data_IF_804201043797
#
_entry.id   IF_804201043797
#
_cell.length_a   1.000
_cell.length_b   1.000
_cell.length_c   1.000
_cell.angle_alpha   90.00
_cell.angle_beta   90.00
_cell.angle_gamma   90.00
#
_symmetry.space_group_name_H-M   'P 1'
#
loop_
_entity.id
_entity.type
_entity.pdbx_description
1 polymer ?
#
# COMPACT_ATOMS: atom_id res chain seq x y z
N UNK A 1 -2.81 -3.73 -9.21
CA UNK A 1 -1.88 -2.78 -8.83
C UNK A 1 -1.01 -1.82 -9.47
N UNK A 2 -0.47 -0.84 -9.43
CA UNK A 2 0.21 -0.06 -10.09
C UNK A 2 1.81 0.58 -9.17
N UNK A 3 3.07 -0.01 -9.14
CA UNK A 3 3.97 0.38 -8.41
C UNK A 3 4.53 1.61 -9.09
N UNK A 4 4.04 2.45 -9.34
CA UNK A 4 4.22 3.67 -10.26
C UNK A 4 3.92 5.02 -8.96
N UNK A 5 2.63 4.52 -8.05
CA UNK A 5 2.37 5.32 -6.80
C UNK A 5 3.60 5.60 -6.13
N UNK A 6 4.48 4.67 -5.71
CA UNK A 6 5.27 4.43 -4.82
C UNK A 6 6.21 5.77 -5.63
N UNK A 7 6.84 6.02 -6.96
CA UNK A 7 7.53 7.06 -7.58
C UNK A 7 7.25 8.24 -7.13
N UNK A 8 5.37 8.15 -7.41
CA UNK A 8 4.71 9.77 -7.34
C UNK A 8 4.87 10.24 -5.72
N UNK A 9 4.94 9.04 -4.79
CA UNK A 9 4.91 9.64 -3.60
C UNK A 9 6.21 10.13 -3.33
N UNK A 10 7.65 9.60 -4.05
CA UNK A 10 8.88 9.49 -3.92
C UNK A 10 9.42 11.13 -4.08
N UNK A 11 8.47 11.50 -5.14
CA UNK A 11 8.63 12.78 -6.01
C UNK A 11 8.03 14.24 -5.09
N UNK A 12 6.66 13.77 -4.84
CA UNK A 12 6.00 14.82 -3.55
C UNK A 12 6.92 14.61 -2.27
N UNK A 13 7.88 13.94 -1.56
CA UNK A 13 8.23 13.79 -0.79
C UNK A 13 9.40 14.87 -0.96
N UNK A 14 9.90 14.82 -2.13
CA UNK A 14 10.74 15.66 -2.57
C UNK A 14 11.08 16.86 -2.50
N UNK A 15 9.66 17.08 -2.91
CA UNK A 15 8.86 18.68 -3.14
C UNK A 15 8.56 19.08 -1.99
N UNK A 16 8.24 18.26 -0.76
CA UNK A 16 7.92 19.29 0.02
C UNK A 16 9.44 19.47 1.44
N UNK A 17 9.91 18.68 0.41
CA UNK A 17 11.46 18.91 1.43
C UNK A 17 12.02 17.95 2.37
N UNK A 18 10.75 16.42 2.01
CA UNK A 18 10.95 15.59 3.43
C UNK A 18 12.41 15.01 3.07
N UNK A 19 12.23 14.61 2.15
CA UNK A 19 13.56 13.71 1.56
C UNK A 19 14.70 14.02 2.62
N UNK A 20 15.30 15.11 2.86
CA UNK A 20 16.47 16.36 3.68
C UNK A 20 16.55 16.23 4.79
N UNK A 21 14.93 15.40 5.15
CA UNK A 21 14.81 15.91 6.91
C UNK A 21 15.12 14.24 7.59
N UNK A 22 15.39 13.15 6.40
CA UNK A 22 15.92 11.48 6.81
C UNK A 22 16.50 11.07 6.09
N UNK A 23 17.19 10.22 6.74
CA UNK A 23 18.19 9.07 5.93
C UNK A 23 17.61 8.38 4.94
N UNK A 24 18.00 8.84 3.28
CA UNK A 24 17.26 8.05 1.94
C UNK A 24 18.41 6.87 1.90
N UNK A 25 17.87 5.54 1.99
CA UNK A 25 18.72 4.71 1.37
C UNK A 25 17.89 3.73 0.17
N UNK A 26 18.78 3.03 -0.35
CA UNK A 26 18.64 2.65 -1.60
C UNK A 26 18.97 1.28 -1.01
N UNK A 27 17.68 0.58 -0.90
CA UNK A 27 17.60 -1.04 -0.68
C UNK A 27 18.15 -1.73 -1.33
N UNK A 28 19.19 -2.94 -0.36
CA UNK A 28 19.83 -3.92 -0.82
C UNK A 28 18.91 -5.40 -1.05
N UNK A 29 19.01 -5.66 -2.46
CA UNK A 29 17.91 -6.64 -2.89
C UNK A 29 18.55 -8.21 -2.11
N UNK A 30 17.10 -8.71 -1.60
CA UNK A 30 17.31 -9.71 -0.71
C UNK A 30 17.60 -10.69 -1.50
N UNK A 31 18.09 -11.73 -0.90
CA UNK A 31 18.72 -13.31 -1.52
C UNK A 31 17.99 -13.75 -0.71
N UNK A 32 18.13 -14.87 -1.52
CA UNK A 32 16.97 -16.38 -1.78
C UNK A 32 17.13 -17.08 -0.30
N UNK A 33 18.45 -16.82 0.38
CA UNK A 33 18.67 -17.44 1.87
C UNK A 33 17.60 -16.72 2.63
N UNK A 34 17.15 -15.37 2.51
CA UNK A 34 17.06 -14.01 3.56
C UNK A 34 15.41 -14.57 3.04
N UNK A 35 14.95 -14.66 1.48
CA UNK A 35 13.68 -15.13 1.02
C UNK A 35 13.28 -16.58 2.09
N UNK A 36 13.70 -16.96 1.84
CA UNK A 36 13.52 -19.00 2.47
C UNK A 36 13.34 -18.72 3.77
N UNK A 37 13.71 -17.78 4.78
CA UNK A 37 13.65 -17.86 6.01
C UNK A 37 12.08 -17.95 6.00
N UNK A 38 11.05 -17.13 5.73
CA UNK A 38 9.74 -17.99 5.38
C UNK A 38 9.26 -18.72 4.11
N UNK A 39 9.57 -18.24 3.28
CA UNK A 39 8.72 -18.89 2.15
C UNK A 39 9.32 -20.20 1.97
N UNK A 40 8.82 -21.00 1.06
CA UNK A 40 9.42 -22.40 0.40
C UNK A 40 10.36 -22.31 0.14
N UNK A 41 11.29 -23.75 -0.20
CA UNK A 41 12.57 -23.21 -1.26
C UNK A 41 12.23 -23.31 -2.55
N UNK A 42 11.22 -24.39 -3.02
CA UNK A 42 10.94 -24.54 -4.31
C UNK A 42 9.76 -23.96 -4.92
N UNK A 43 9.02 -22.68 -3.47
CA UNK A 43 8.34 -21.54 -4.39
C UNK A 43 9.42 -20.04 -4.74
N UNK A 44 10.15 -20.13 -3.78
CA UNK A 44 11.40 -19.12 -4.30
C UNK A 44 11.93 -18.95 -5.30
N UNK A 45 12.18 -20.61 -5.41
CA UNK A 45 13.13 -21.23 -6.82
C UNK A 45 12.17 -21.17 -8.27
N UNK A 46 10.79 -21.28 -8.12
CA UNK A 46 10.20 -21.51 -8.72
C UNK A 46 9.59 -19.37 -9.27
N UNK A 47 9.91 -18.42 -8.53
CA UNK A 47 9.67 -17.05 -8.56
C UNK A 47 10.87 -16.33 -9.32
N UNK A 48 11.69 -17.36 -9.24
CA UNK A 48 13.63 -16.80 -9.52
C UNK A 48 13.27 -17.46 -10.91
N UNK A 49 12.58 -18.27 -11.50
CA UNK A 49 12.65 -19.32 -12.60
C UNK A 49 11.57 -19.01 -14.06
N UNK A 50 10.73 -18.04 -13.30
CA UNK A 50 9.51 -17.89 -13.82
C UNK A 50 9.71 -16.64 -15.12
N UNK A 51 9.12 -16.76 -16.11
CA UNK A 51 9.44 -15.43 -16.98
C UNK A 51 7.71 -15.44 -18.01
N UNK A 52 7.52 -14.25 -18.40
CA UNK A 52 6.34 -14.18 -19.22
C UNK A 52 7.04 -15.41 -20.74
N UNK A 53 7.93 -15.76 -20.93
CA UNK A 53 8.73 -16.38 -22.33
C UNK A 53 8.26 -18.07 -21.50
N UNK A 54 8.89 -18.36 -20.25
CA UNK A 54 8.64 -19.62 -19.52
C UNK A 54 7.52 -19.90 -19.05
N UNK A 55 6.63 -19.38 -18.70
CA UNK A 55 4.97 -19.43 -17.83
C UNK A 55 4.17 -20.78 -18.35
N UNK A 56 4.03 -20.48 -20.14
CA UNK A 56 3.45 -22.20 -20.88
C UNK A 56 4.34 -23.14 -20.52
N UNK A 57 5.33 -23.22 -20.32
CA UNK A 57 6.41 -24.33 -19.61
C UNK A 57 5.93 -24.97 -18.29
N UNK A 58 5.56 -24.02 -17.70
CA UNK A 58 5.06 -24.07 -15.80
C UNK A 58 3.79 -23.90 -15.91
N UNK A 59 2.56 -24.55 -16.35
CA UNK A 59 1.27 -24.66 -15.50
C UNK A 59 1.19 -25.08 -14.89
N UNK A 60 1.85 -26.22 -14.09
CA UNK A 60 1.66 -26.83 -13.35
C UNK A 60 2.05 -26.07 -12.47
N UNK A 61 2.97 -25.67 -12.03
CA UNK A 61 3.91 -24.95 -10.99
C UNK A 61 3.31 -23.08 -10.95
N UNK A 62 2.34 -22.54 -11.85
CA UNK A 62 1.66 -21.34 -11.79
C UNK A 62 0.74 -22.01 -10.83
N UNK A 63 -0.24 -23.13 -11.09
CA UNK A 63 -1.35 -23.66 -10.54
C UNK A 63 -1.24 -23.49 -8.79
N UNK A 64 0.11 -24.50 -8.86
CA UNK A 64 0.76 -24.75 -7.46
C UNK A 64 0.41 -23.58 -6.74
N UNK A 65 1.33 -22.71 -7.06
CA UNK A 65 1.63 -21.39 -6.43
C UNK A 65 1.23 -19.62 -6.48
N UNK A 66 -0.04 -20.17 -7.18
CA UNK A 66 -1.51 -19.64 -7.56
C UNK A 66 -0.96 -18.11 -8.20
N UNK A 67 0.10 -17.99 -9.13
CA UNK A 67 0.41 -17.26 -9.94
C UNK A 67 -0.06 -17.33 -11.08
N UNK A 68 -1.17 -16.28 -11.67
CA UNK A 68 -2.10 -16.01 -12.55
C UNK A 68 -2.94 -14.75 -13.17
N UNK A 69 -3.96 -15.07 -12.70
CA UNK A 69 -5.07 -14.14 -13.19
C UNK A 69 -4.74 -12.43 -11.94
N UNK A 70 -5.12 -12.90 -10.67
CA UNK A 70 -4.63 -12.02 -9.59
C UNK A 70 -2.92 -11.35 -9.48
N UNK A 71 -2.09 -12.60 -9.87
CA UNK A 71 -1.16 -12.48 -9.78
C UNK A 71 -0.41 -12.99 -10.95
N UNK A 72 0.12 -11.80 -11.93
CA UNK A 72 0.64 -12.20 -13.19
C UNK A 72 1.98 -12.38 -13.10
N UNK A 73 2.14 -13.20 -14.48
CA UNK A 73 3.95 -13.23 -14.18
C UNK A 73 4.25 -11.41 -15.13
N UNK A 74 5.24 -11.09 -14.74
CA UNK A 74 5.76 -9.92 -15.50
C UNK A 74 6.96 -9.78 -15.96
N UNK A 75 8.12 -9.13 -16.71
CA UNK A 75 9.37 -9.10 -16.81
C UNK A 75 10.13 -8.22 -15.31
N UNK A 76 10.94 -8.76 -14.77
CA UNK A 76 11.80 -8.42 -13.02
C UNK A 76 10.86 -9.00 -12.47
N UNK A 77 9.52 -9.64 -12.36
CA UNK A 77 9.00 -10.33 -11.50
C UNK A 77 9.71 -10.60 -9.92
N UNK A 78 10.69 -11.22 -10.21
CA UNK A 78 12.01 -12.05 -8.83
C UNK A 78 12.54 -10.46 -8.41
N UNK A 79 12.77 -9.57 -9.38
CA UNK A 79 13.89 -8.46 -8.81
C UNK A 79 12.99 -7.64 -8.51
N UNK A 80 11.76 -7.43 -8.70
CA UNK A 80 10.58 -6.52 -7.65
C UNK A 80 10.24 -7.43 -6.43
N UNK A 81 10.29 -8.83 -6.16
CA UNK A 81 10.29 -9.01 -5.15
C UNK A 81 11.44 -8.93 -3.63
N UNK A 82 12.45 -9.18 -4.58
CA UNK A 82 13.46 -9.26 -3.65
C UNK A 82 13.90 -7.77 -3.35
N UNK A 83 13.77 -6.15 -4.32
CA UNK A 83 14.04 -5.08 -3.74
C UNK A 83 12.57 -4.69 -2.52
N UNK A 84 11.87 -5.09 -2.48
CA UNK A 84 10.35 -4.98 -1.76
C UNK A 84 10.85 -5.75 -0.29
N UNK A 85 11.27 -6.62 -0.53
CA UNK A 85 11.29 -7.94 0.62
C UNK A 85 13.12 -7.29 1.25
N UNK A 86 13.92 -6.72 0.74
CA UNK A 86 15.33 -6.42 0.62
C UNK A 86 15.23 -4.65 1.86
N UNK A 87 14.48 -4.12 1.16
CA UNK A 87 13.99 -2.83 1.68
C UNK A 87 13.08 -2.63 3.15
N UNK A 88 12.34 -3.85 3.52
CA UNK A 88 11.56 -4.03 4.37
C UNK A 88 12.59 -4.34 5.65
N UNK A 89 13.39 -5.68 5.15
CA UNK A 89 14.35 -6.62 5.96
C UNK A 89 15.15 -5.23 6.71
N UNK A 90 15.99 -4.41 5.77
CA UNK A 90 16.79 -3.49 5.60
C UNK A 90 16.62 -2.74 7.08
N UNK A 91 15.34 -1.80 7.01
CA UNK A 91 14.64 -0.85 8.04
C UNK A 91 14.58 -1.67 9.10
N UNK A 92 13.82 -3.18 9.21
CA UNK A 92 13.98 -4.01 10.67
C UNK A 92 15.39 -3.61 10.98
N UNK A 93 16.31 -4.43 10.36
CA UNK A 93 17.80 -4.08 10.90
C UNK A 93 18.41 -2.81 11.30
N UNK A 94 17.85 -1.91 10.83
CA UNK A 94 18.02 -0.74 11.44
C UNK A 94 17.28 -0.69 12.45
N UNK A 95 16.19 -0.82 12.66
CA UNK A 95 15.42 -0.28 13.62
C UNK A 95 15.97 -1.35 15.09
N UNK A 96 16.57 -2.41 15.12
CA UNK A 96 17.56 -3.51 15.55
C UNK A 96 18.62 -2.89 16.29
N UNK A 97 19.43 -1.60 15.58
CA UNK A 97 20.78 -1.02 15.61
C UNK A 97 20.53 0.10 16.35
N UNK A 98 19.37 0.65 16.60
CA UNK A 98 18.70 2.01 17.47
C UNK A 98 18.10 2.74 16.60
N UNK A 99 17.79 3.09 14.96
CA UNK A 99 17.02 3.84 14.94
C UNK A 99 15.56 3.58 15.37
N UNK A 100 14.65 4.82 15.63
CA UNK A 100 13.50 4.95 16.03
C UNK A 100 12.25 4.84 14.98
N UNK A 101 12.90 5.03 13.62
CA UNK A 101 11.42 4.95 12.29
C UNK A 101 12.25 4.88 11.56
N UNK A 102 11.52 3.36 10.60
CA UNK A 102 11.93 3.24 8.87
C UNK A 102 10.80 3.17 8.70
N UNK A 103 11.06 3.67 7.02
CA UNK A 103 9.89 3.66 6.28
C UNK A 103 10.18 2.91 5.19
N UNK A 104 9.09 1.96 4.48
CA UNK A 104 9.36 1.55 3.26
C UNK A 104 8.25 1.10 2.64
N UNK A 105 7.51 2.38 2.04
CA UNK A 105 6.25 2.34 1.44
C UNK A 105 6.40 1.61 0.41
N UNK A 106 6.93 1.19 -0.30
CA UNK A 106 7.17 -0.22 -1.27
C UNK A 106 6.72 -1.84 -0.88
N UNK A 107 6.90 -1.59 0.46
CA UNK A 107 6.31 -2.74 1.38
C UNK A 107 4.91 -2.73 1.44
N UNK A 108 4.79 -3.83 2.73
CA UNK A 108 3.79 -4.22 3.25
C UNK A 108 2.38 -5.12 2.23
N UNK A 109 3.29 -6.11 1.70
CA UNK A 109 2.32 -7.41 1.15
C UNK A 109 1.99 -8.46 1.78
N UNK A 110 0.84 -8.05 2.04
CA UNK A 110 0.35 -8.68 3.24
C UNK A 110 -0.13 -9.84 3.12
N UNK A 111 -0.75 -9.90 1.69
CA UNK A 111 -1.45 -11.71 1.39
C UNK A 111 -0.59 -12.80 0.72
N UNK A 112 0.76 -12.73 0.41
CA UNK A 112 1.64 -13.34 0.40
C UNK A 112 1.72 -14.68 1.36
N UNK A 113 1.36 -15.80 0.92
CA UNK A 113 1.53 -17.09 1.79
C UNK A 113 2.75 -17.43 2.02
N UNK A 114 2.91 -18.56 2.54
CA UNK A 114 4.38 -19.60 2.78
C UNK A 114 4.76 -20.07 1.49
N UNK A 115 3.84 -20.68 0.70
CA UNK A 115 3.84 -21.29 -0.60
C UNK A 115 3.57 -21.13 -1.63
N UNK A 116 2.50 -20.02 -1.64
CA UNK A 116 1.96 -19.54 -2.85
C UNK A 116 1.68 -17.93 -2.88
N UNK A 117 1.64 -17.06 -3.64
CA UNK A 117 1.21 -15.82 -3.99
C UNK A 117 -0.94 -15.56 -3.91
N UNK A 118 -0.70 -14.49 -3.49
CA UNK A 118 -2.42 -14.18 -3.16
C UNK A 118 -2.70 -12.74 -3.24
N UNK A 119 -3.56 -12.01 -3.60
CA UNK A 119 -3.94 -10.85 -3.50
C UNK A 119 -2.57 -9.61 -4.01
N UNK A 120 -2.12 -10.25 -4.98
CA UNK A 120 -1.21 -8.88 -5.53
C UNK A 120 0.33 -9.40 -5.01
N UNK A 121 0.33 -10.11 -4.23
CA UNK A 121 1.48 -10.08 -3.16
C UNK A 121 1.88 -11.73 -3.36
N UNK A 122 3.60 -11.50 -3.76
CA UNK A 122 4.47 -12.91 -4.26
C UNK A 122 5.28 -13.21 -3.04
N UNK A 123 5.79 -12.41 -2.14
CA UNK A 123 6.72 -12.23 -1.06
C UNK A 123 6.13 -11.70 0.03
N UNK A 124 6.28 -11.91 1.18
CA UNK A 124 5.57 -11.44 2.41
C UNK A 124 6.55 -10.66 3.16
N UNK A 125 7.12 -9.91 2.40
CA UNK A 125 7.88 -8.64 3.42
C UNK A 125 8.01 -8.32 4.94
N UNK A 126 6.74 -8.04 5.04
CA UNK A 126 6.50 -7.90 6.52
C UNK A 126 6.77 -9.27 7.54
N UNK A 127 6.30 -10.06 6.87
CA UNK A 127 6.92 -11.72 7.97
C UNK A 127 8.09 -11.36 7.99
N UNK A 128 9.39 -11.22 6.82
CA UNK A 128 11.02 -11.47 6.73
C UNK A 128 11.12 -10.45 7.91
N UNK A 129 10.65 -9.02 7.77
CA UNK A 129 10.98 -7.97 8.39
C UNK A 129 10.37 -8.26 10.14
N UNK A 130 9.61 -8.84 10.43
CA UNK A 130 8.90 -9.29 11.83
C UNK A 130 10.22 -10.38 12.53
N UNK A 131 10.55 -11.23 11.58
CA UNK A 131 11.54 -12.47 11.99
C UNK A 131 13.21 -11.88 11.79
N UNK A 132 13.16 -10.57 11.64
CA UNK A 132 14.61 -9.88 11.90
C UNK A 132 14.35 -8.91 12.91
N UNK A 133 13.10 -8.43 13.12
CA UNK A 133 13.03 -7.69 14.49
C UNK A 133 12.96 -8.50 15.85
N UNK A 134 12.34 -9.78 15.50
CA UNK A 134 12.16 -11.24 16.85
C UNK A 134 13.77 -11.30 17.43
N UNK A 135 15.04 -10.81 16.74
CA UNK A 135 16.14 -11.17 17.01
C UNK A 135 16.37 -10.70 18.00
N UNK A 136 16.24 -9.12 18.18
CA UNK A 136 16.24 -8.08 19.45
C UNK A 136 15.13 -8.00 19.84
N UNK A 137 14.32 -8.04 19.89
CA UNK A 137 12.68 -7.87 20.14
C UNK A 137 11.53 -9.07 21.21
N UNK A 138 11.62 -8.92 21.82
CA UNK A 138 10.84 -10.39 22.29
C UNK A 138 9.73 -10.68 22.01
N UNK A 139 8.53 -9.36 21.74
CA UNK A 139 7.62 -9.11 21.38
C UNK A 139 7.50 -8.14 20.24
N UNK A 140 6.48 -8.32 18.78
CA UNK A 140 6.70 -7.05 18.04
C UNK A 140 4.99 -7.39 17.82
N UNK A 141 4.37 -6.45 17.69
CA UNK A 141 3.10 -5.51 17.28
C UNK A 141 3.30 -5.45 15.82
N UNK A 142 2.10 -6.33 14.97
CA UNK A 142 1.68 -5.75 13.69
C UNK A 142 0.54 -5.19 13.64
N UNK A 143 0.69 -4.21 13.25
CA UNK A 143 -0.91 -3.42 13.12
C UNK A 143 -1.12 -3.05 11.56
N UNK A 144 -2.35 -3.29 11.17
CA UNK A 144 -2.82 -3.40 9.51
C UNK A 144 -3.70 -2.48 9.17
N UNK A 145 -3.79 -1.73 8.76
CA UNK A 145 -4.72 -0.60 8.28
C UNK A 145 -5.43 -0.02 7.41
N UNK A 146 -4.68 -1.59 6.16
CA UNK A 146 -5.22 -1.99 4.90
C UNK A 146 -7.03 -2.18 5.12
N UNK A 147 -8.00 -2.00 3.59
CA UNK A 147 -9.07 -2.59 3.88
C UNK A 147 -9.50 -3.77 3.90
N UNK A 148 -8.14 -4.78 3.25
CA UNK A 148 -7.84 -6.05 3.37
C UNK A 148 -7.88 -6.76 4.70
N UNK A 149 -7.82 -7.90 5.02
CA UNK A 149 -7.52 -8.51 5.92
C UNK A 149 -6.07 -8.80 5.90
N UNK A 150 -4.81 -8.80 6.86
CA UNK A 150 -3.50 -8.76 6.57
C UNK A 150 -3.57 -10.41 6.71
N UNK A 151 -4.25 -11.42 6.26
CA UNK A 151 -4.07 -13.17 6.28
C UNK A 151 -2.84 -13.65 5.64
N UNK A 152 -1.96 -13.35 5.77
CA UNK A 152 -1.04 -14.23 5.30
C UNK A 152 0.13 -13.40 6.99
N UNK A 153 0.30 -12.39 7.11
CA UNK A 153 0.87 -12.25 8.31
C UNK A 153 0.41 -12.85 9.54
N UNK A 154 -1.24 -12.66 9.80
CA UNK A 154 -1.93 -13.32 10.71
C UNK A 154 -1.24 -14.82 10.56
N UNK A 155 -1.35 -15.96 9.41
CA UNK A 155 -1.32 -17.19 9.32
C UNK A 155 0.13 -17.24 9.74
N UNK A 156 1.35 -17.21 9.53
CA UNK A 156 2.39 -16.73 9.68
C UNK A 156 2.84 -17.12 10.89
N UNK A 157 2.13 -16.07 11.53
CA UNK A 157 2.08 -15.62 13.28
C UNK A 157 1.16 -16.64 14.26
N UNK A 158 0.21 -16.95 13.73
CA UNK A 158 -1.28 -17.57 14.25
C UNK A 158 -1.12 -18.56 15.56
N UNK A 159 0.33 -18.68 15.55
CA UNK A 159 0.36 -20.22 16.55
C UNK A 159 1.56 -19.54 17.70
N UNK A 160 1.99 -18.46 17.85
CA UNK A 160 3.04 -18.10 18.41
C UNK A 160 2.29 -16.29 19.26
N UNK A 161 2.80 -16.25 20.14
CA UNK A 161 2.92 -15.75 21.20
C UNK A 161 3.95 -13.99 21.03
N UNK A 162 4.60 -14.46 20.47
CA UNK A 162 5.72 -13.37 20.08
C UNK A 162 5.42 -12.31 19.62
N UNK A 163 4.22 -12.56 18.32
CA UNK A 163 3.68 -11.56 17.95
C UNK A 163 2.33 -11.64 18.03
N UNK A 164 1.96 -10.27 17.92
CA UNK A 164 0.36 -9.94 17.56
C UNK A 164 0.09 -9.72 16.77
N UNK A 165 -0.53 -9.85 15.84
CA UNK A 165 -1.48 -9.37 14.60
C UNK A 165 -2.75 -8.38 15.05
N UNK A 166 -2.99 -7.32 14.66
CA UNK A 166 -3.81 -6.38 15.03
C UNK A 166 -4.93 -6.02 13.66
N UNK A 167 -5.76 -6.20 12.77
CA UNK A 167 -6.06 -5.94 11.55
C UNK A 167 -7.74 -5.31 11.55
N UNK A 168 -7.79 -3.90 10.55
CA UNK A 168 -8.90 -3.71 10.76
C UNK A 168 -9.62 -3.13 9.71
N UNK A 169 -10.13 -4.02 8.63
CA UNK A 169 -10.84 -4.56 7.54
C UNK A 169 -11.97 -4.92 7.18
N UNK A 170 -12.17 -4.94 6.22
CA UNK A 170 -13.57 -4.93 5.40
C UNK A 170 -13.79 -6.45 5.86
N UNK A 171 -15.34 -6.74 6.36
CA UNK A 171 -15.69 -8.18 6.56
C UNK A 171 -17.03 -8.40 6.04
N UNK A 172 -17.13 -9.66 5.06
CA UNK A 172 -18.47 -10.03 4.64
C UNK A 172 -18.28 -9.86 3.30
N UNK A 173 -18.72 -10.73 2.11
CA UNK A 173 -18.06 -11.11 1.06
C UNK A 173 -17.43 -10.12 0.73
N UNK A 174 -16.08 -10.51 1.06
CA UNK A 174 -14.69 -9.13 0.52
C UNK A 174 -13.70 -10.23 0.55
N UNK A 175 -12.47 -9.97 -0.24
CA UNK A 175 -11.40 -10.61 -0.38
C UNK A 175 -10.32 -9.92 0.97
N UNK A 176 -9.46 -10.91 1.53
CA UNK A 176 -9.78 -12.08 1.17
C UNK A 176 -10.77 -13.49 1.80
N UNK A 177 -12.06 -13.14 2.65
CA UNK A 177 -12.79 -14.19 3.54
C UNK A 177 -12.38 -14.67 4.45
N UNK A 178 -11.26 -14.33 5.50
CA UNK A 178 -10.75 -14.59 6.72
C UNK A 178 -11.07 -13.10 7.39
N UNK A 179 -10.57 -13.15 8.81
CA UNK A 179 -10.53 -11.99 9.88
C UNK A 179 -11.71 -11.71 10.37
N UNK A 180 -12.40 -13.13 10.64
CA UNK A 180 -13.86 -13.12 11.41
C UNK A 180 -13.62 -12.34 12.59
N UNK A 181 -14.28 -11.75 13.65
CA UNK A 181 -13.57 -11.16 15.04
C UNK A 181 -13.62 -12.57 16.27
N UNK A 182 -14.26 -14.10 15.75
CA UNK A 182 -13.77 -14.74 16.34
C UNK A 182 -12.53 -15.89 15.90
N UNK A 183 -11.46 -15.04 14.84
CA UNK A 183 -10.76 -15.77 14.43
C UNK A 183 -9.25 -14.82 15.52
N UNK A 184 -9.47 -15.61 16.31
CA UNK A 184 -8.74 -15.40 17.69
C UNK A 184 -6.87 -15.93 17.53
N UNK A 185 -6.64 -16.34 16.66
CA UNK A 185 -5.25 -17.12 17.00
C UNK A 185 -5.31 -18.66 17.67
N UNK A 186 -4.51 -19.59 17.65
CA UNK A 186 -4.51 -21.18 18.00
C UNK A 186 -3.45 -21.50 19.11
N UNK A 187 -3.29 -22.27 19.77
CA UNK A 187 -2.45 -22.56 20.71
C UNK A 187 -1.94 -21.65 21.59
N UNK A 188 -0.62 -21.45 21.63
CA UNK A 188 0.05 -20.37 22.09
C UNK A 188 -0.27 -18.98 21.51
N UNK A 189 -0.50 -18.96 20.46
CA UNK A 189 -1.23 -17.26 19.63
C UNK A 189 -2.48 -17.11 19.81
N UNK A 190 -3.35 -18.13 20.60
CA UNK A 190 -4.77 -17.84 20.90
C UNK A 190 -4.80 -16.46 21.70
N UNK A 191 -5.82 -15.60 21.43
CA UNK A 191 -5.50 -13.93 22.04
C UNK A 191 -4.29 -13.11 21.71
N UNK A 192 -3.63 -13.55 20.61
CA UNK A 192 -2.31 -13.19 19.91
C UNK A 192 -2.79 -12.45 18.75
N UNK A 193 -3.90 -12.62 17.97
CA UNK A 193 -4.42 -12.35 17.01
C UNK A 193 -5.98 -11.30 17.36
N UNK A 194 -6.29 -10.73 16.60
CA UNK A 194 -7.68 -9.39 17.03
C UNK A 194 -7.73 -9.05 15.64
N UNK A 195 -9.04 -9.07 15.45
CA UNK A 195 -9.88 -8.89 13.97
C UNK A 195 -10.61 -7.88 14.42
N UNK A 196 -10.70 -6.52 13.61
CA UNK A 196 -11.75 -5.22 13.95
C UNK A 196 -12.38 -5.39 12.18
N UNK A 197 -13.50 -6.53 12.05
CA UNK A 197 -14.64 -6.59 11.13
C UNK A 197 -15.14 -5.19 10.82
N UNK A 198 -15.69 -4.69 9.24
CA UNK A 198 -15.99 -3.74 9.21
C UNK A 198 -16.77 -3.68 8.17
N UNK A 199 -18.12 -2.93 8.25
CA UNK A 199 -18.60 -2.56 6.86
C UNK A 199 -18.25 -1.29 6.14
N UNK A 200 -19.03 -1.54 4.70
CA UNK A 200 -18.41 -0.25 4.12
C UNK A 200 -18.68 1.24 4.56
N UNK A 201 -18.34 2.49 4.50
CA UNK A 201 -18.58 3.48 4.26
C UNK A 201 -17.93 4.20 5.72
N UNK A 202 -16.96 3.11 6.63
CA UNK A 202 -16.86 3.66 8.02
C UNK A 202 -16.04 5.21 7.83
N UNK A 203 -15.92 5.91 8.03
CA UNK A 203 -15.61 7.63 8.39
C UNK A 203 -14.13 7.73 9.44
N UNK A 204 -13.48 8.84 9.49
CA UNK A 204 -12.94 9.08 10.33
C UNK A 204 -13.13 8.98 12.05
N UNK A 205 -14.39 9.46 12.23
CA UNK A 205 -14.52 9.32 13.62
C UNK A 205 -14.81 8.32 14.12
N UNK A 206 -16.16 7.39 13.38
CA UNK A 206 -16.22 5.55 13.84
C UNK A 206 -14.53 5.09 13.84
N UNK A 207 -14.04 4.99 12.57
CA UNK A 207 -12.73 4.39 13.14
C UNK A 207 -11.70 4.66 14.08
N UNK A 208 -11.63 5.94 14.46
CA UNK A 208 -10.74 6.08 15.61
C UNK A 208 -11.28 5.86 17.07
N UNK A 209 -12.68 6.00 17.27
CA UNK A 209 -13.18 5.33 18.19
C UNK A 209 -13.24 4.11 18.56
N UNK A 210 -12.40 3.31 17.43
CA UNK A 210 -12.65 1.94 17.75
C UNK A 210 -10.92 1.67 17.66
N UNK A 211 -9.99 2.46 16.77
CA UNK A 211 -8.45 2.29 16.57
C UNK A 211 -7.55 2.56 17.75
N UNK A 212 -8.57 3.97 18.41
CA UNK A 212 -7.64 4.22 19.68
C UNK A 212 -7.25 3.61 21.07
N UNK A 213 -8.74 3.40 21.51
CA UNK A 213 -9.38 2.37 22.48
C UNK A 213 -8.70 0.97 21.87
N UNK A 214 -8.82 0.34 21.59
CA UNK A 214 -8.11 -1.10 21.15
C UNK A 214 -6.63 -0.90 21.11
N UNK A 215 -5.94 0.10 20.61
CA UNK A 215 -4.76 0.10 20.92
C UNK A 215 -3.71 0.27 21.73
N UNK A 216 -4.65 1.14 22.67
CA UNK A 216 -4.63 2.14 23.71
C UNK A 216 -4.45 0.14 24.52
N UNK A 217 -4.83 -0.39 24.93
CA UNK A 217 -4.79 -1.46 25.85
C UNK A 217 -4.00 -2.63 24.94
N UNK A 218 -3.77 -2.86 23.60
CA UNK A 218 -2.76 -3.45 22.89
C UNK A 218 -1.28 -3.16 23.48
N UNK A 219 -1.10 -1.71 23.56
CA UNK A 219 0.14 -2.21 23.85
C UNK A 219 0.11 -1.93 25.56
N UNK A 220 -0.95 -1.43 26.07
CA UNK A 220 -0.70 -1.85 27.84
C UNK A 220 -0.40 -3.04 28.20
N UNK A 221 -0.91 -4.27 27.80
CA UNK A 221 -0.94 -5.26 27.60
C UNK A 221 -0.17 -6.27 27.23
N UNK A 222 -0.08 -6.20 25.80
CA UNK A 222 0.94 -6.37 24.81
C UNK A 222 2.60 -6.31 25.48
N UNK A 223 2.51 -5.08 25.70
CA UNK A 223 4.36 -4.29 25.75
C UNK A 223 5.06 -4.54 24.31
N UNK A 224 4.69 -4.44 23.25
CA UNK A 224 5.66 -4.65 22.19
C UNK A 224 7.13 -4.25 22.64
N UNK A 225 8.23 -4.60 22.05
CA UNK A 225 9.59 -3.69 21.48
C UNK A 225 10.02 -3.53 20.59
N UNK A 226 9.04 -3.66 19.33
CA UNK A 226 9.02 -2.94 18.38
C UNK A 226 7.40 -3.52 17.42
N UNK A 227 7.04 -2.60 16.70
CA UNK A 227 5.96 -1.98 16.39
C UNK A 227 6.20 -2.08 14.74
N UNK A 228 5.25 -3.06 13.44
CA UNK A 228 5.52 -2.61 12.52
C UNK A 228 3.73 -2.73 12.17
N UNK A 229 3.91 -1.22 10.96
CA UNK A 229 2.37 -0.64 10.85
C UNK A 229 2.47 -0.69 9.27
N UNK A 230 1.29 -1.43 8.85
CA UNK A 230 1.27 -1.54 7.48
C UNK A 230 0.07 -0.26 6.69
N UNK A 231 0.59 0.65 6.06
CA UNK A 231 0.06 1.46 5.85
C UNK A 231 -1.21 1.68 4.35
N UNK A 232 -1.88 0.58 4.34
CA UNK A 232 -2.71 0.11 3.12
C UNK A 232 -3.15 1.16 2.61
N UNK A 233 -3.52 2.09 1.77
CA UNK A 233 -4.37 3.29 1.37
C UNK A 233 -5.15 3.01 0.66
N UNK A 234 -5.27 1.64 0.39
CA UNK A 234 -7.40 1.27 0.11
C UNK A 234 -8.17 1.64 0.97
N UNK A 235 -7.92 1.81 2.00
CA UNK A 235 -8.94 2.01 2.96
C UNK A 235 -9.41 3.68 2.65
N UNK A 236 -9.03 4.70 2.53
CA UNK A 236 -9.07 6.00 1.92
C UNK A 236 -10.23 5.87 1.09
N UNK A 237 -10.82 6.99 1.13
CA UNK A 237 -12.42 7.97 0.30
C UNK A 237 -12.12 7.59 -0.95
N UNK A 238 -12.84 7.29 -2.13
CA UNK A 238 -12.91 6.96 -3.45
C UNK A 238 -11.74 6.14 -3.88
N UNK A 239 -11.08 5.40 -2.49
CA UNK A 239 -10.19 4.66 -3.78
C UNK A 239 -10.99 3.46 -4.87
N UNK A 240 -10.28 2.63 -5.28
CA UNK A 240 -10.95 1.95 -6.96
C UNK A 240 -11.24 0.97 -6.49
N UNK A 241 -10.61 -0.32 -5.37
CA UNK A 241 -11.44 -1.27 -4.67
C UNK A 241 -11.99 -1.08 -3.53
N UNK A 242 -11.21 -0.13 -2.85
CA UNK A 242 -11.74 -0.06 -1.23
C UNK A 242 -12.89 0.81 -1.53
N UNK A 243 -14.42 0.30 -0.17
CA UNK A 243 -15.07 1.16 -0.21
C UNK A 243 -15.32 1.70 1.24
N UNK A 244 -14.31 1.90 2.05
CA UNK A 244 -14.16 3.01 3.50
C UNK A 244 -14.17 4.16 2.57
N UNK A 245 -14.48 4.94 3.90
CA UNK A 245 -14.76 6.36 3.65
C UNK A 245 -13.82 7.46 4.66
N UNK A 246 -12.40 7.23 4.51
CA UNK A 246 -11.37 7.82 5.65
C UNK A 246 -10.90 8.48 5.14
N UNK A 247 -10.44 9.85 5.19
CA UNK A 247 -9.93 10.85 5.01
C UNK A 247 -8.29 10.68 5.32
N UNK A 248 -7.23 11.23 4.08
CA UNK A 248 -5.84 11.14 4.87
C UNK A 248 -5.56 11.47 6.39
N UNK A 249 -5.94 12.69 6.30
CA UNK A 249 -6.17 13.07 7.84
C UNK A 249 -6.54 11.76 8.92
N UNK A 250 -7.84 11.44 8.49
CA UNK A 250 -7.79 9.85 9.51
C UNK A 250 -7.41 8.79 9.46
N UNK A 251 -6.47 8.40 8.44
CA UNK A 251 -5.73 7.67 8.03
C UNK A 251 -4.50 7.95 8.91
N UNK A 252 -3.98 9.10 8.50
CA UNK A 252 -2.42 9.48 9.19
C UNK A 252 -2.99 9.23 11.12
N UNK A 253 -3.93 9.73 11.48
CA UNK A 253 -4.05 9.68 13.29
C UNK A 253 -3.79 8.28 13.66
N UNK A 254 -3.81 7.36 12.65
CA UNK A 254 -3.11 6.31 13.30
C UNK A 254 -1.89 5.65 13.49
N UNK A 255 -1.12 6.54 12.10
CA UNK A 255 0.19 6.28 12.37
C UNK A 255 0.73 7.22 13.34
N UNK A 256 0.10 8.45 13.58
CA UNK A 256 0.40 9.63 15.01
C UNK A 256 0.40 9.07 16.43
N UNK A 257 -0.92 8.11 16.11
CA UNK A 257 -1.42 6.91 17.65
C UNK A 257 -0.43 6.75 17.79
N UNK A 258 0.17 5.26 16.76
CA UNK A 258 1.23 4.35 17.15
C UNK A 258 2.79 4.78 17.29
N UNK A 259 2.65 6.16 16.56
CA UNK A 259 4.07 7.27 16.85
C UNK A 259 4.20 7.60 18.20
N UNK A 260 3.22 8.31 19.18
CA UNK A 260 3.33 8.40 20.07
C UNK A 260 3.41 7.20 21.30
N UNK A 261 3.51 6.33 21.53
CA UNK A 261 4.09 5.37 22.00
C UNK A 261 5.58 5.23 22.55
N UNK A 262 6.31 5.86 21.45
CA UNK A 262 7.75 5.74 20.97
C UNK A 262 8.41 4.32 21.52
N UNK A 263 8.21 3.91 20.33
CA UNK A 263 8.46 2.21 20.12
C UNK A 263 8.72 2.60 18.99
N UNK A 264 9.97 1.59 18.53
CA UNK A 264 10.80 1.09 17.25
C UNK A 264 9.79 1.35 16.07
N UNK A 265 9.45 1.80 15.22
CA UNK A 265 8.29 1.99 14.22
C UNK A 265 8.79 1.42 13.06
N UNK A 266 8.36 0.19 11.98
CA UNK A 266 8.65 0.01 10.65
C UNK A 266 7.27 0.60 10.12
N UNK A 267 7.18 1.33 9.03
CA UNK A 267 6.04 1.69 8.59
C UNK A 267 6.16 1.22 6.87
N UNK A 268 4.93 0.94 6.87
CA UNK A 268 5.10 0.04 5.13
C UNK A 268 3.76 0.38 4.40
N UNK A 269 4.05 0.45 3.21
CA UNK A 269 3.06 0.52 2.15
C UNK A 269 2.01 -0.11 2.84
N UNK A 270 1.83 -0.68 1.56
CA UNK A 270 0.01 -1.70 1.51
C UNK A 270 -0.27 -1.45 0.01
N UNK A 271 -1.98 -2.05 0.37
CA UNK A 271 -2.98 -1.59 -1.24
C UNK A 271 -3.16 -0.24 -1.38
N UNK A 272 -4.01 -0.05 -1.86
CA UNK A 272 -4.02 1.59 -2.53
C UNK A 272 -4.45 1.44 -3.80
N UNK A 273 -5.42 2.12 -4.93
CA UNK A 273 -5.28 2.01 -6.67
C UNK A 273 -6.03 3.25 -6.81
N UNK A 274 -6.68 4.31 -6.01
CA UNK A 274 -6.37 5.40 -6.69
C UNK A 274 -5.41 6.13 -6.55
N UNK A 275 -4.00 5.96 -7.08
CA UNK A 275 -2.54 6.28 -7.06
C UNK A 275 -2.44 7.71 -6.73
N UNK A 276 -2.96 8.81 -6.92
CA UNK A 276 -3.35 10.00 -6.71
C UNK A 276 -2.90 10.38 -5.33
N UNK A 277 -4.26 9.50 -4.41
CA UNK A 277 -4.73 9.75 -3.11
C UNK A 277 -3.68 8.58 -2.57
N UNK A 278 -2.71 7.48 -2.69
CA UNK A 278 -1.86 6.74 -2.51
C UNK A 278 -1.01 8.10 -2.33
N UNK A 279 -0.43 8.45 -3.35
CA UNK A 279 0.69 9.42 -3.02
C UNK A 279 0.78 10.47 -2.05
N UNK A 280 -0.47 10.75 -1.84
CA UNK A 280 -0.82 12.08 -0.87
C UNK A 280 -0.66 11.56 0.44
N UNK A 281 -1.31 10.12 0.67
CA UNK A 281 -1.41 9.68 2.02
C UNK A 281 -0.10 9.35 2.67
N UNK A 282 0.66 8.47 1.87
CA UNK A 282 1.84 8.34 2.16
C UNK A 282 3.31 9.29 2.63
N UNK A 283 3.00 10.88 1.51
CA UNK A 283 3.70 11.56 1.82
C UNK A 283 3.41 12.39 3.14
N UNK A 284 1.71 12.48 3.57
CA UNK A 284 1.42 12.94 4.83
C UNK A 284 1.74 12.32 5.91
N UNK A 285 1.75 11.28 5.60
CA UNK A 285 2.32 10.12 6.69
C UNK A 285 3.85 10.08 7.01
N UNK A 286 4.54 10.61 5.96
CA UNK A 286 6.02 10.78 6.54
C UNK A 286 6.01 11.78 6.77
N UNK A 287 5.23 12.67 6.42
CA UNK A 287 5.43 14.16 7.49
C UNK A 287 5.00 14.13 9.27
N UNK A 288 3.82 12.87 9.20
CA UNK A 288 3.60 12.93 10.31
C UNK A 288 5.03 11.84 11.23
N UNK A 289 5.69 11.25 10.40
CA UNK A 289 6.44 10.15 11.22
C UNK A 289 7.75 11.14 11.58
N UNK A 290 8.10 12.35 11.15
CA UNK A 290 9.37 12.95 10.92
C UNK A 290 8.32 14.52 11.91
N UNK A 291 7.32 14.55 12.51
CA UNK A 291 6.91 15.45 13.56
C UNK A 291 6.55 16.48 13.18
N UNK A 292 6.33 16.73 11.16
CA UNK A 292 5.99 17.61 11.06
C UNK A 292 4.54 18.36 10.46
N UNK A 293 3.24 19.13 10.60
CA UNK A 293 2.36 19.38 9.57
C UNK A 293 2.93 19.94 8.15
N UNK A 294 2.43 19.23 7.28
CA UNK A 294 2.46 19.78 5.41
C UNK A 294 1.33 20.81 5.26
N UNK A 295 2.25 21.77 4.78
CA UNK A 295 1.00 22.49 3.67
C UNK A 295 -0.17 21.84 2.91
N UNK A 296 -1.41 22.22 3.28
CA UNK A 296 -2.30 21.50 2.35
C UNK A 296 -2.63 21.81 0.55
N UNK A 297 -1.34 23.00 0.32
CA UNK A 297 -1.52 23.00 -0.97
C UNK A 297 -0.15 22.66 -1.42
N UNK A 298 -0.41 21.93 -2.49
CA UNK A 298 0.42 20.74 -2.97
C UNK A 298 1.73 21.96 -4.28
N UNK A 299 3.13 21.73 -3.54
CA UNK A 299 4.28 22.11 -4.60
C UNK A 299 4.25 21.26 -5.95
N UNK A 300 4.77 21.83 -6.47
CA UNK A 300 4.53 22.08 -7.96
C UNK A 300 5.52 20.29 -8.30
N UNK A 301 5.22 19.40 -8.86
CA UNK A 301 6.05 17.75 -9.14
C UNK A 301 5.83 17.86 -10.36
N UNK A 302 6.84 16.80 -11.07
CA UNK A 302 6.70 15.73 -11.51
C UNK A 302 5.34 15.29 -12.70
N UNK A 303 4.41 15.02 -11.42
CA UNK A 303 3.42 14.60 -11.67
C UNK A 303 2.27 15.25 -11.24
N UNK A 304 1.94 16.41 -11.23
CA UNK A 304 1.32 17.68 -10.41
C UNK A 304 -0.21 17.64 -11.01
N UNK A 305 0.28 17.21 -12.75
CA UNK A 305 -1.29 17.02 -12.95
C UNK A 305 -2.44 16.22 -12.81
N UNK A 306 -1.66 15.36 -12.07
CA UNK A 306 -2.87 13.84 -11.51
C UNK A 306 -2.90 14.32 -10.12
N UNK A 307 -2.74 15.72 -9.82
CA UNK A 307 -3.55 16.14 -8.77
C UNK A 307 -4.94 16.86 -8.76
N UNK A 308 -4.72 17.43 -10.01
CA UNK A 308 -6.07 18.30 -10.27
C UNK A 308 -7.48 17.61 -9.93
N UNK A 309 -8.30 18.84 -9.82
CA UNK A 309 -8.60 20.10 -10.22
C UNK A 309 -7.99 20.79 -9.03
N UNK A 310 -7.71 19.99 -7.87
CA UNK A 310 -7.63 21.25 -6.44
C UNK A 310 -6.08 21.20 -6.33
N UNK A 311 -5.37 20.22 -6.57
CA UNK A 311 -4.06 20.35 -6.16
C UNK A 311 -3.86 20.37 -4.84
N UNK A 312 -4.70 19.54 -3.91
CA UNK A 312 -4.70 19.73 -2.83
C UNK A 312 -3.94 18.34 -2.16
N UNK A 313 -3.48 18.50 -0.58
CA UNK A 313 -2.62 17.04 -0.49
C UNK A 313 -4.13 16.60 0.46
N UNK A 314 -5.26 17.30 0.97
CA UNK A 314 -6.16 16.82 1.46
C UNK A 314 -6.89 16.25 0.39
N UNK A 315 -7.71 14.88 0.69
CA UNK A 315 -8.87 14.48 0.22
C UNK A 315 -10.29 14.33 1.09
N UNK A 316 -11.56 15.18 0.60
CA UNK A 316 -12.39 14.98 1.55
C UNK A 316 -12.90 13.81 1.60
N UNK A 317 -13.50 13.42 2.78
CA UNK A 317 -14.63 12.59 2.71
C UNK A 317 -15.96 12.01 1.75
N UNK A 318 -16.24 11.16 1.28
CA UNK A 318 -17.19 11.37 0.26
C UNK A 318 -18.92 11.25 1.38
N UNK A 319 -19.56 11.73 0.27
CA UNK A 319 -21.16 11.41 0.37
C UNK A 319 -21.38 9.95 1.16
N UNK A 320 -21.14 9.07 1.31
CA UNK A 320 -21.16 7.60 1.37
C UNK A 320 -21.71 7.33 2.51
N UNK A 321 -22.64 6.22 2.81
CA UNK A 321 -23.37 6.49 3.96
C UNK A 321 -22.51 5.34 4.78
N UNK A 322 -22.09 5.26 6.07
CA UNK A 322 -21.62 4.17 6.72
C UNK A 322 -22.33 3.72 7.49
N UNK A 323 -22.29 2.60 7.14
CA UNK A 323 -23.11 1.50 7.45
C UNK A 323 -22.32 0.53 8.93
N UNK A 324 -21.31 1.10 9.32
CA UNK A 324 -21.28 0.67 10.82
C UNK A 324 -21.82 1.20 11.91
N UNK A 325 -22.84 0.71 12.70
CA UNK A 325 -23.32 1.36 13.48
C UNK A 325 -22.73 1.14 15.05
N UNK A 326 -22.98 2.64 15.73
CA UNK A 326 -22.07 2.60 16.91
C UNK A 326 -22.63 1.60 17.90
N UNK A 327 -23.52 0.64 17.99
CA UNK A 327 -24.01 -0.26 18.54
C UNK A 327 -23.31 -1.55 17.80
N UNK A 328 -23.39 -1.78 17.02
CA UNK A 328 -21.98 -2.88 16.31
C UNK A 328 -20.94 -2.27 16.75
N UNK A 329 -19.99 -0.97 16.62
CA UNK A 329 -18.70 -0.71 17.06
C UNK A 329 -18.36 -1.26 18.14
N UNK A 330 -19.23 -0.61 18.76
CA UNK A 330 -18.99 -0.86 20.38
C UNK A 330 -19.41 -2.35 20.88
N UNK A 331 -19.88 -3.01 20.42
CA UNK A 331 -19.58 -4.86 20.76
C UNK A 331 -18.47 -5.32 20.13
N UNK A 332 -18.29 -5.00 18.92
CA UNK A 332 -16.81 -5.44 18.43
C UNK A 332 -15.58 -4.89 19.47
N UNK A 333 -15.53 -3.54 19.84
CA UNK A 333 -14.50 -3.27 20.50
C UNK A 333 -14.90 -3.62 22.00
N UNK A 334 -15.78 -4.18 22.17
CA UNK A 334 -16.03 -4.98 23.89
C UNK A 334 -15.77 -6.21 23.95
N UNK A 335 -16.11 -6.85 22.36
CA UNK A 335 -15.54 -8.35 22.60
C UNK A 335 -13.85 -8.54 22.26
N UNK A 336 -12.96 -7.55 21.64
CA UNK A 336 -11.84 -7.16 21.17
C UNK A 336 -11.18 -6.90 22.71
N UNK A 337 -11.92 -6.13 23.50
CA UNK A 337 -11.09 -5.55 25.24
C UNK A 337 -11.30 -6.68 26.00
N UNK A 338 -12.39 -7.69 26.18
CA UNK A 338 -12.46 -8.77 26.41
C UNK A 338 -11.61 -10.08 26.25
N UNK A 339 -11.58 -10.12 24.93
CA UNK A 339 -10.16 -10.97 24.95
C UNK A 339 -8.40 -10.81 24.96
N UNK A 340 -8.52 -9.29 25.16
CA UNK A 340 -7.29 -8.77 25.89
C UNK A 340 -7.36 -8.98 27.29
N UNK A 341 -8.19 -8.87 27.77
CA UNK A 341 -8.49 -9.12 29.14
C UNK A 341 -7.93 -10.62 29.87
N UNK A 342 -8.01 -11.81 28.99
CA UNK A 342 -7.31 -12.84 28.76
C UNK A 342 -5.92 -13.58 29.54
N UNK A 343 -5.54 -12.45 28.15
CA UNK A 343 -3.68 -12.38 28.63
C UNK A 343 -3.51 -12.09 29.74
N UNK A 344 -2.47 -13.14 30.13
CA UNK A 344 -1.35 -12.79 31.65
C UNK A 344 -0.32 -11.78 31.09
N UNK A 345 -0.49 -10.55 31.80
CA UNK A 345 0.31 -9.54 31.66
C UNK A 345 1.70 -10.13 31.04
N UNK A 346 2.18 -9.81 29.86
CA UNK A 346 3.49 -9.90 29.59
C UNK A 346 4.17 -11.65 30.10
N UNK A 347 3.77 -12.57 29.78
CA UNK A 347 4.17 -13.78 30.16
C UNK A 347 6.34 -14.14 29.69
N UNK A 348 6.84 -14.61 30.70
CA UNK A 348 8.22 -14.84 30.17
C UNK A 348 7.90 -15.52 29.20
N UNK A 349 9.19 -15.15 27.64
CA UNK A 349 9.14 -16.07 26.85
C UNK A 349 10.45 -16.64 27.41
N UNK A 350 10.64 -18.15 26.78
CA UNK A 350 11.90 -18.81 26.86
C UNK A 350 12.87 -18.35 25.65
N UNK A 351 14.22 -18.33 26.77
CA UNK A 351 15.66 -17.81 26.12
C UNK A 351 15.37 -18.45 24.88
N UNK A 352 16.18 -18.27 23.74
CA UNK A 352 16.06 -18.61 22.26
C UNK A 352 17.34 -17.75 21.77
N UNK A 353 18.45 -18.61 21.65
CA UNK A 353 19.73 -18.70 20.94
C UNK A 353 19.42 -17.17 19.51
N UNK A 354 19.91 -15.97 19.81
CA UNK A 354 19.81 -15.24 18.71
C UNK A 354 20.62 -15.56 17.36
N UNK A 355 20.22 -15.63 16.23
CA UNK A 355 20.43 -15.97 15.46
C UNK A 355 20.75 -14.67 15.14
N UNK A 356 21.85 -14.68 13.79
CA UNK A 356 22.82 -13.78 13.13
C UNK A 356 21.98 -12.45 12.87
N UNK A 357 22.40 -11.34 12.44
CA UNK A 357 21.95 -10.20 11.72
C UNK A 357 21.78 -10.53 9.97
N UNK A 358 20.78 -10.33 9.77
CA UNK A 358 20.64 -10.39 8.19
C UNK A 358 21.85 -9.10 7.24
N UNK A 359 22.62 -10.04 6.87
CA UNK A 359 24.24 -9.48 6.25
C UNK A 359 23.31 -8.70 4.75
N UNK A 360 23.70 -7.40 4.87
CA UNK A 360 23.40 -6.74 3.16
C UNK A 360 24.61 -6.76 2.31
N UNK A 361 24.81 -7.45 1.15
CA UNK A 361 25.96 -6.93 0.16
C UNK A 361 26.47 -5.29 0.75
N UNK A 362 27.85 -5.47 0.90
CA UNK A 362 28.69 -3.65 0.96
C UNK A 362 28.09 -3.12 -0.74
N UNK A 363 27.73 -2.36 -0.42
CA UNK A 363 27.46 -1.41 -2.00
C UNK A 363 29.20 -1.41 -2.47
N UNK A 364 29.02 -2.27 -3.96
CA UNK A 364 30.63 -1.85 -4.88
C UNK A 364 30.77 -0.32 -5.18
N UNK A 365 31.77 0.01 -4.34
CA UNK A 365 31.98 1.48 -4.25
C UNK A 365 32.53 1.99 -5.68
N UNK A 366 32.52 0.77 -6.41
CA UNK A 366 32.74 1.06 -8.22
C UNK A 366 31.78 1.37 -9.38
N UNK A 367 30.45 1.11 -7.89
CA UNK A 367 29.38 1.26 -9.33
C UNK A 367 28.90 3.21 -8.79
N UNK A 368 29.21 3.65 -7.67
CA UNK A 368 29.01 5.17 -7.29
C UNK A 368 30.12 6.05 -8.24
N UNK A 369 30.40 5.98 -9.23
CA UNK A 369 31.29 6.88 -10.20
C UNK A 369 30.47 7.86 -11.52
N UNK A 370 30.23 8.70 -11.12
CA UNK A 370 29.13 9.22 -11.63
C UNK A 370 29.74 9.72 -13.20
N UNK A 371 30.89 9.35 -13.32
CA UNK A 371 32.01 10.12 -14.57
C UNK A 371 32.00 8.76 -16.01
N UNK A 372 31.52 7.38 -15.73
CA UNK A 372 31.75 6.80 -16.78
C UNK A 372 30.47 7.10 -17.53
N UNK A 373 30.38 8.15 -18.65
CA UNK A 373 29.71 7.88 -19.85
C UNK A 373 29.75 6.83 -20.64
N UNK A 374 28.85 5.52 -20.34
CA UNK A 374 28.47 4.66 -21.42
C UNK A 374 28.60 5.42 -22.95
N UNK A 375 29.25 4.99 -23.42
CA UNK A 375 29.01 5.57 -24.66
C UNK A 375 28.47 4.47 -25.80
N UNK A 376 26.53 4.98 -25.62
CA UNK A 376 26.60 4.06 -26.53
C UNK A 376 26.10 5.33 -28.05
N UNK A 377 26.26 5.05 -29.13
CA UNK A 377 26.24 5.67 -30.15
C UNK A 377 24.85 5.62 -30.78
N UNK A 378 23.48 6.23 -30.26
CA UNK A 378 22.29 6.06 -31.23
C UNK A 378 21.26 6.46 -29.88
N UNK A 379 22.02 7.52 -29.39
CA UNK A 379 20.87 8.19 -28.94
C UNK A 379 20.77 10.15 -28.43
N UNK A 380 20.56 10.54 -30.07
CA UNK A 380 20.59 12.23 -30.64
C UNK A 380 19.48 13.03 -29.36
N UNK A 381 19.41 13.16 -27.96
CA UNK A 381 19.08 14.12 -27.35
C UNK A 381 19.60 15.36 -26.90
N UNK A 382 20.19 16.07 -27.74
CA UNK A 382 20.94 16.78 -27.16
C UNK A 382 20.28 17.38 -25.45
N UNK A 383 20.93 17.68 -24.66
CA UNK A 383 20.64 19.12 -23.51
C UNK A 383 21.16 19.57 -23.24
N UNK A 384 21.03 20.86 -23.63
CA UNK A 384 22.02 22.34 -22.83
C UNK A 384 21.93 22.58 -22.14
N UNK A 385 22.65 22.09 -21.05
CA UNK A 385 22.67 22.70 -20.04
C UNK A 385 23.80 23.86 -19.38
N UNK A 386 23.62 25.13 -19.28
CA UNK A 386 24.27 26.37 -18.25
C UNK A 386 24.97 27.32 -18.76
N UNK A 387 23.47 28.63 -18.38
CA UNK A 387 24.70 29.45 -17.68
C UNK A 387 23.50 30.21 -17.12
N UNK A 388 24.22 31.06 -15.99
CA UNK A 388 22.97 31.86 -15.05
C UNK A 388 23.30 32.99 -14.92
N UNK A 389 22.14 34.44 -15.67
CA UNK A 389 22.88 35.80 -15.35
C UNK A 389 21.73 36.38 -14.61
N UNK A 390 22.41 37.27 -13.67
CA UNK A 390 22.01 38.33 -12.87
C UNK A 390 21.18 39.72 -13.65
N UNK A 391 20.75 40.21 -12.16
CA UNK A 391 20.02 41.49 -12.59
C UNK A 391 20.62 42.46 -13.47
N UNK A 392 19.75 43.09 -14.76
CA UNK A 392 20.14 44.75 -14.69
C UNK A 392 18.93 45.06 -15.25
N UNK A 393 18.16 45.98 -14.83
CA UNK A 393 17.70 47.06 -15.76
C UNK A 393 18.03 48.03 -16.69
N UNK A 394 17.58 48.24 -18.17
CA UNK A 394 16.99 49.77 -18.80
C UNK A 394 15.99 49.31 -20.13
N UNK A 395 15.74 50.33 -20.31
CA UNK A 395 14.30 50.50 -21.50
C UNK A 395 15.26 50.61 -22.45
N UNK A 396 14.82 51.07 -24.26
CA UNK A 396 14.53 51.88 -24.91
C UNK A 396 14.10 50.66 -26.01
N UNK A 397 12.66 51.25 -26.48
CA UNK A 397 12.30 51.93 -27.78
C UNK A 397 12.87 51.29 -29.12
N UNK A 398 11.86 50.95 -30.50
CA UNK A 398 11.78 50.79 -31.55
C UNK A 398 12.41 50.67 -32.58
N UNK A 399 12.05 49.61 -33.52
CA UNK A 399 11.75 50.28 -34.96
C UNK A 399 11.36 48.27 -35.51
N UNK A 400 10.24 48.06 -36.36
CA UNK A 400 9.46 48.78 -37.08
C UNK A 400 9.07 48.12 -38.67
N UNK A 401 7.81 46.99 -38.85
CA UNK A 401 7.79 46.88 -40.08
C UNK A 401 6.16 46.18 -40.18
N UNK A 402 5.55 47.33 -40.30
CA UNK A 402 4.44 46.97 -41.35
C UNK A 402 3.57 45.62 -41.57
N UNK A 403 2.49 45.53 -40.99
CA UNK A 403 1.00 45.50 -41.38
C UNK A 403 0.34 45.22 -42.78
N UNK A 404 -0.54 44.28 -42.80
CA UNK A 404 -1.45 44.52 -43.48
C UNK A 404 -3.16 43.47 -42.87
N UNK A 405 -3.64 44.57 -42.54
CA UNK A 405 -4.94 44.13 -41.71
C UNK A 405 -5.84 44.53 -42.79
N UNK A 406 -7.42 43.22 -42.46
CA UNK A 406 -8.57 43.74 -42.39
C UNK A 406 -9.33 42.78 -42.77
N UNK A 407 -10.09 43.01 -41.34
CA UNK A 407 -11.43 43.45 -40.99
C UNK A 407 -12.69 42.36 -41.44
N UNK A 408 -12.95 41.69 -40.80
CA UNK A 408 -14.53 42.31 -39.98
C UNK A 408 -15.91 42.26 -40.56
N UNK A 409 -16.98 41.33 -39.76
CA UNK A 409 -17.89 41.39 -40.06
C UNK A 409 -18.60 40.38 -39.23
N UNK A 410 -19.52 40.54 -38.49
CA UNK A 410 -20.53 40.22 -37.33
C UNK A 410 -22.02 39.56 -37.83
N UNK A 411 -22.62 38.79 -37.68
CA UNK A 411 -23.89 38.26 -37.44
C UNK A 411 -24.76 38.17 -38.23
N UNK A 412 -25.64 37.18 -38.43
CA UNK A 412 -27.13 36.84 -37.89
C UNK A 412 -27.47 35.34 -38.20
N UNK A 413 -28.39 34.98 -37.41
CA UNK A 413 -29.41 33.98 -37.69
C UNK A 413 -30.13 33.79 -39.20
N UNK A 414 -30.95 32.89 -39.47
CA UNK A 414 -31.89 31.63 -39.25
C UNK A 414 -31.93 30.75 -40.11
N UNK A 415 -33.01 29.71 -39.44
CA UNK A 415 -33.85 28.81 -40.04
C UNK A 415 -34.17 28.31 -41.01
N UNK A 416 -34.11 27.03 -41.65
CA UNK A 416 -35.35 26.37 -42.09
C UNK A 416 -35.27 25.14 -43.45
N UNK A 417 -35.60 23.83 -43.06
CA UNK A 417 -36.00 23.53 -44.29
C UNK A 417 -35.25 22.10 -44.76
N UNK A 418 -35.93 20.79 -43.97
CA UNK A 418 -35.76 19.85 -44.15
C UNK A 418 -35.67 18.72 -45.53
N UNK A 419 -35.37 17.36 -45.38
CA UNK A 419 -35.54 16.17 -46.04
C UNK A 419 -34.80 15.90 -46.77
N UNK A 420 -33.99 14.73 -47.20
CA UNK A 420 -34.85 13.47 -46.84
C UNK A 420 -33.72 12.56 -47.48
N UNK A 421 -33.62 10.89 -46.58
CA UNK A 421 -33.15 9.41 -46.89
C UNK A 421 -32.01 9.07 -47.43
N UNK A 422 -31.60 7.81 -46.45
CA UNK A 422 -31.03 6.94 -46.59
C UNK A 422 -31.17 5.80 -46.25
N UNK A 423 -31.73 4.92 -46.04
CA UNK A 423 -32.02 3.61 -45.56
C UNK A 423 -30.73 2.79 -45.08
N UNK A 424 -30.22 2.08 -44.41
CA UNK A 424 -29.78 0.66 -44.22
C UNK A 424 -29.98 -0.24 -43.33
N UNK A 425 -30.43 -1.38 -43.64
CA UNK A 425 -31.05 -2.85 -42.81
C UNK A 425 -30.37 -3.51 -42.30
N UNK A 426 -30.06 -4.33 -40.95
CA UNK A 426 -29.49 -5.00 -40.59
C UNK A 426 -30.45 -5.07 -38.76
N UNK A 427 -30.06 -7.01 -38.39
CA UNK A 427 -31.63 -7.59 -38.06
C UNK A 427 -32.01 -7.52 -36.81
N UNK A 428 -32.90 -7.98 -35.85
CA UNK A 428 -33.36 -8.31 -34.78
C UNK A 428 -32.99 -9.47 -33.85
N UNK A 429 -33.12 -9.77 -32.76
CA UNK A 429 -32.98 -10.80 -31.37
C UNK A 429 -33.99 -11.27 -31.64
N UNK A 430 -33.39 -12.85 -31.66
CA UNK A 430 -34.45 -13.41 -30.95
C UNK A 430 -35.34 -13.69 -29.85
N UNK A 431 -36.52 -13.96 -29.54
CA UNK A 431 -37.21 -13.86 -28.36
C UNK A 431 -37.09 -15.64 -28.03
N UNK A 432 -36.93 -16.26 -27.03
CA UNK A 432 -37.32 -17.37 -26.20
C UNK A 432 -38.37 -17.40 -25.34
N UNK A 433 -39.48 -18.09 -25.95
CA UNK A 433 -41.18 -18.24 -25.15
C UNK A 433 -41.10 -19.02 -24.05
N UNK A 434 -41.70 -18.95 -23.37
CA UNK A 434 -42.96 -19.26 -21.78
C UNK A 434 -43.01 -20.78 -21.90
N UNK A 435 -42.74 -21.72 -20.43
CA UNK A 435 -43.68 -22.23 -20.97
C UNK A 435 -43.37 -23.53 -19.43
N UNK A 436 -44.26 -24.89 -18.84
CA UNK A 436 -44.92 -23.85 -17.97
C UNK A 436 -44.80 -24.67 -16.49
N UNK A 437 -45.23 -24.53 -15.57
CA UNK A 437 -45.50 -25.09 -14.23
C UNK A 437 -46.33 -26.41 -13.86
N UNK A 438 -45.90 -27.17 -13.54
CA UNK A 438 -46.76 -28.44 -12.04
C UNK A 438 -45.76 -29.37 -11.73
N UNK A 439 -45.31 -29.71 -10.78
CA UNK A 439 -46.45 -30.85 -9.98
C UNK A 439 -45.37 -30.73 -8.49
N UNK A 440 -46.00 -30.92 -7.30
CA UNK A 440 -45.39 -31.17 -6.09
C UNK A 440 -45.33 -33.11 -6.15
N UNK A 441 -44.52 -33.34 -5.15
CA UNK A 441 -44.63 -34.07 -4.23
C UNK A 441 -43.54 -34.35 -3.13
N UNK A 442 -43.93 -34.88 -1.57
CA UNK A 442 -42.92 -34.97 -0.51
C UNK A 442 -43.19 -36.27 0.02
N UNK A 443 -42.24 -36.20 0.93
CA UNK A 443 -42.21 -37.41 1.73
C UNK A 443 -40.90 -38.16 1.58
N UNK A 444 -40.19 -38.66 2.30
CA UNK A 444 -39.94 -39.39 3.77
C UNK A 444 -38.81 -38.48 4.15
#
# INVERSE_FOLDING_TARGET
>A
MKPHRIRMTHSLLAQYGLLDQMQVLRPNPARDRDLCRFHADDYISFLRSVTPETQQDQIRALKRFNVGEDCPVFDGLYSFCQTYAGASVGGAVKLNHGLDIAINWSGGLHHAKKCEASGFCYVNDIVLAILELLKHHQRVLYVDIDIHHGDGVEEAFYTTDRVMTVSFHKFGDYFPGTGDVRDIGHSKGKYYSLNVPLDDGIDDESYQSLFKPIMAKVMEVFQPGAVVLQCGADSLSGDRLGCFNLSIRGHAECVKYMRSFNVPLLLLGGGGYTIRNVARCWCYETGVALGQELEDKMPVNEYYEYFGPDYTLHVAPSNMENKNTRYELDNIRTKLLDNLSKLRHAPSVQFQERPPDTEFPEPDEDEDDQDERHDDPDSDMEMDYHTPLEDSARRITIQGTRVKRESAGAETKDQDGSRVTGEHRGPEPMAEDMGPSKQAHGRR
#
